data_IF_141869840385
#
_entry.id   IF_141869840385
#
_cell.length_a   1.000
_cell.length_b   1.000
_cell.length_c   1.000
_cell.angle_alpha   90.00
_cell.angle_beta   90.00
_cell.angle_gamma   90.00
#
_symmetry.space_group_name_H-M   'P 1'
#
loop_
_entity.id
_entity.type
_entity.pdbx_description
1 polymer ?
#
# COMPACT_ATOMS: atom_id res chain seq x y z
N UNK A 1 25.52 -28.83 -25.41
CA UNK A 1 25.26 -27.60 -26.26
C UNK A 1 23.83 -27.12 -25.03
N UNK A 2 23.87 -26.19 -24.85
CA UNK A 2 22.35 -24.85 -24.05
C UNK A 2 21.32 -25.68 -24.86
N UNK A 3 20.05 -26.17 -24.10
CA UNK A 3 18.69 -26.64 -25.12
C UNK A 3 17.73 -25.49 -25.34
N UNK A 4 17.19 -24.92 -26.44
CA UNK A 4 17.27 -23.53 -26.61
C UNK A 4 15.48 -23.99 -26.11
N UNK A 5 15.11 -23.34 -25.22
CA UNK A 5 14.09 -22.56 -24.69
C UNK A 5 13.04 -21.94 -25.79
N UNK A 6 12.27 -22.59 -25.76
CA UNK A 6 10.98 -21.70 -26.96
C UNK A 6 10.88 -20.50 -26.91
N UNK A 7 10.90 -19.74 -28.22
CA UNK A 7 11.07 -18.03 -28.25
C UNK A 7 9.86 -17.17 -27.39
N UNK A 8 8.95 -18.10 -26.93
CA UNK A 8 7.83 -17.17 -26.69
C UNK A 8 7.56 -17.33 -24.79
N UNK A 9 8.60 -18.48 -24.27
CA UNK A 9 8.85 -18.31 -23.32
C UNK A 9 9.67 -17.07 -22.58
N UNK A 10 10.52 -17.86 -23.49
CA UNK A 10 11.97 -16.28 -23.55
C UNK A 10 11.68 -15.10 -23.37
N UNK A 11 10.50 -14.62 -24.33
CA UNK A 11 9.78 -13.29 -24.41
C UNK A 11 9.06 -12.91 -23.41
N UNK A 12 8.51 -13.83 -22.69
CA UNK A 12 7.55 -13.61 -21.49
C UNK A 12 8.50 -13.69 -20.22
N UNK A 13 9.32 -14.50 -20.00
CA UNK A 13 10.71 -14.52 -19.23
C UNK A 13 10.89 -13.12 -18.90
N UNK A 14 11.38 -12.18 -20.12
CA UNK A 14 12.38 -10.96 -20.20
C UNK A 14 11.34 -9.85 -20.23
N UNK A 15 10.01 -10.24 -20.57
CA UNK A 15 9.33 -9.00 -20.34
C UNK A 15 8.50 -8.89 -18.09
N UNK A 16 8.40 -10.04 -17.64
CA UNK A 16 8.10 -10.39 -16.25
C UNK A 16 9.86 -9.93 -15.79
N UNK A 17 10.67 -10.37 -15.92
CA UNK A 17 11.81 -9.50 -15.54
C UNK A 17 12.33 -7.98 -15.89
N UNK A 18 11.60 -7.72 -16.95
CA UNK A 18 11.61 -6.04 -16.94
C UNK A 18 10.74 -5.21 -16.45
N UNK A 19 9.56 -5.83 -15.91
CA UNK A 19 8.54 -5.10 -15.42
C UNK A 19 8.84 -5.53 -13.59
N UNK A 20 9.57 -6.28 -13.19
CA UNK A 20 9.99 -6.54 -11.51
C UNK A 20 10.76 -5.36 -11.77
N UNK A 21 12.03 -5.58 -12.55
CA UNK A 21 13.03 -4.22 -12.57
C UNK A 21 12.43 -3.03 -12.38
N UNK A 22 11.71 -2.43 -13.30
CA UNK A 22 10.94 -0.90 -13.49
C UNK A 22 10.21 -1.21 -11.95
N UNK A 23 9.44 -2.51 -11.12
CA UNK A 23 8.81 -1.92 -10.38
C UNK A 23 9.52 -2.04 -8.84
N UNK A 24 10.50 -2.61 -8.66
CA UNK A 24 11.30 -2.48 -7.31
C UNK A 24 11.65 -1.08 -7.50
N UNK A 25 12.18 -0.07 -7.84
CA UNK A 25 12.62 1.68 -7.51
C UNK A 25 11.64 2.55 -6.98
N UNK A 26 10.46 2.02 -8.01
CA UNK A 26 9.28 2.35 -7.27
C UNK A 26 8.70 1.89 -6.11
N UNK A 27 8.56 0.66 -4.98
CA UNK A 27 8.74 0.32 -4.18
C UNK A 27 9.66 0.43 -3.08
N UNK A 28 10.76 0.49 -3.54
CA UNK A 28 11.93 0.78 -2.38
C UNK A 28 11.95 2.74 -2.31
N UNK A 29 11.09 3.63 -3.53
CA UNK A 29 10.70 5.11 -3.46
C UNK A 29 9.78 5.26 -2.40
N UNK A 30 8.81 4.20 -2.52
CA UNK A 30 7.53 4.22 -1.26
C UNK A 30 7.66 3.83 0.04
N UNK A 31 8.63 3.09 0.20
CA UNK A 31 9.27 2.43 1.51
C UNK A 31 10.02 3.87 2.15
N UNK A 32 10.79 4.70 1.30
CA UNK A 32 11.94 5.38 1.91
C UNK A 32 10.60 6.70 2.20
N UNK A 33 9.69 6.91 1.93
CA UNK A 33 8.97 8.02 1.68
C UNK A 33 8.07 7.82 2.86
N UNK A 34 7.52 6.69 3.49
CA UNK A 34 6.53 6.25 4.27
C UNK A 34 7.57 5.91 5.65
N UNK A 35 8.69 5.65 5.64
CA UNK A 35 9.57 6.03 6.31
C UNK A 35 10.48 7.42 6.83
N UNK A 36 10.62 8.16 5.57
CA UNK A 36 10.50 9.60 6.27
C UNK A 36 9.55 10.35 6.85
N UNK A 37 8.21 10.04 6.30
CA UNK A 37 7.02 10.49 6.83
C UNK A 37 6.57 10.17 8.40
N UNK A 38 6.61 8.98 8.68
CA UNK A 38 6.49 8.42 10.22
C UNK A 38 7.45 9.37 10.79
N UNK A 39 9.26 9.58 10.78
CA UNK A 39 9.89 9.73 11.26
C UNK A 39 9.78 11.32 11.68
N UNK A 40 9.02 11.83 10.37
CA UNK A 40 8.93 13.25 10.73
C UNK A 40 7.68 13.74 11.63
N UNK A 41 7.06 13.16 11.54
CA UNK A 41 5.27 12.50 12.97
C UNK A 41 6.20 12.54 13.82
N UNK A 42 6.90 11.53 14.03
CA UNK A 42 7.63 11.51 15.48
C UNK A 42 8.89 12.53 16.04
N UNK A 43 9.25 13.14 15.35
CA UNK A 43 9.63 14.51 15.63
C UNK A 43 8.95 15.69 15.87
N UNK A 44 7.58 15.80 15.14
CA UNK A 44 6.56 16.93 15.45
C UNK A 44 5.94 16.61 16.53
N UNK A 45 5.60 15.11 16.96
CA UNK A 45 5.21 14.73 18.40
C UNK A 45 5.62 15.24 19.57
N UNK A 46 7.25 14.97 19.22
CA UNK A 46 8.36 15.36 20.32
C UNK A 46 8.10 16.72 20.54
N UNK A 47 9.02 17.16 19.33
CA UNK A 47 8.78 18.76 19.65
C UNK A 47 7.20 19.46 20.20
N UNK A 48 6.27 18.81 19.92
CA UNK A 48 5.15 20.04 20.36
C UNK A 48 4.77 20.09 21.65
N UNK A 49 5.02 18.02 22.46
CA UNK A 49 5.40 18.19 23.59
C UNK A 49 6.16 18.55 24.24
N UNK A 50 7.85 18.93 23.81
CA UNK A 50 8.42 19.69 24.59
C UNK A 50 8.32 21.05 24.40
N UNK A 51 7.59 21.80 23.67
CA UNK A 51 6.56 23.03 23.81
C UNK A 51 5.94 23.10 25.13
N UNK A 52 4.95 22.23 24.75
CA UNK A 52 3.58 22.05 25.79
C UNK A 52 4.49 22.25 26.86
N UNK A 53 5.36 20.95 27.45
CA UNK A 53 5.89 21.33 28.50
C UNK A 53 7.00 22.28 29.28
N UNK A 54 7.69 23.14 28.46
CA UNK A 54 8.45 24.03 28.42
C UNK A 54 7.37 25.15 29.26
N UNK A 55 5.94 25.44 28.79
CA UNK A 55 5.14 26.71 28.83
C UNK A 55 4.22 25.90 29.93
N UNK A 56 4.07 24.82 30.40
CA UNK A 56 3.44 24.52 31.73
C UNK A 56 4.02 23.82 32.43
N UNK A 57 5.15 23.85 32.65
CA UNK A 57 6.21 23.25 33.71
C UNK A 57 5.79 23.54 35.10
N UNK A 58 5.36 22.37 36.16
CA UNK A 58 4.76 22.64 37.37
C UNK A 58 5.70 23.74 38.40
N UNK A 59 6.85 23.59 37.64
CA UNK A 59 8.13 24.54 38.98
C UNK A 59 7.29 26.15 38.45
N UNK A 60 6.51 26.39 37.50
CA UNK A 60 6.15 27.85 37.04
C UNK A 60 5.00 28.44 38.24
N UNK A 61 4.19 26.99 38.61
CA UNK A 61 3.09 27.32 39.54
C UNK A 61 3.20 27.37 40.78
N UNK A 62 4.52 27.21 41.36
CA UNK A 62 5.18 26.59 42.45
C UNK A 62 4.54 27.84 43.59
N UNK A 63 4.80 29.08 42.75
CA UNK A 63 4.43 30.24 43.59
C UNK A 63 3.10 30.93 43.44
N UNK A 64 2.17 30.19 42.43
CA UNK A 64 0.78 30.63 42.76
C UNK A 64 -0.60 29.57 44.23
N UNK A 65 -1.75 30.25 43.51
CA UNK A 65 -2.61 29.73 44.58
C UNK A 65 -2.59 28.09 44.43
N UNK A 66 -3.21 27.54 45.22
CA UNK A 66 -3.82 25.81 44.96
C UNK A 66 -4.45 25.88 44.14
N UNK A 67 -5.58 26.45 43.92
CA UNK A 67 -5.99 25.95 42.41
C UNK A 67 -5.47 26.08 41.67
N UNK A 68 -4.71 26.91 40.98
CA UNK A 68 -4.15 27.10 39.75
C UNK A 68 -3.22 26.12 39.85
N UNK A 69 -1.97 25.41 40.91
CA UNK A 69 -1.51 24.25 40.79
C UNK A 69 -1.99 23.30 40.33
N UNK A 70 -3.39 22.88 40.56
CA UNK A 70 -4.36 22.16 40.71
C UNK A 70 -4.26 21.88 38.64
N UNK A 71 -4.86 22.91 38.66
CA UNK A 71 -5.31 23.16 36.89
C UNK A 71 -3.94 22.72 36.34
N UNK A 72 -2.40 23.71 36.52
CA UNK A 72 -1.67 23.11 36.13
C UNK A 72 -1.07 21.58 36.13
N UNK A 73 -1.71 20.79 36.68
CA UNK A 73 -1.04 19.77 37.18
C UNK A 73 -2.24 18.91 35.91
N UNK A 74 -3.38 19.14 36.10
CA UNK A 74 -4.59 18.50 35.19
C UNK A 74 -3.58 18.39 33.51
N UNK A 75 -3.62 19.85 33.49
CA UNK A 75 -3.28 20.08 31.72
C UNK A 75 -2.01 19.43 31.51
N UNK A 76 -0.89 19.41 32.52
CA UNK A 76 0.42 18.51 32.09
C UNK A 76 -0.18 17.05 32.12
N UNK A 77 -0.94 16.40 33.31
CA UNK A 77 -1.68 14.99 32.56
C UNK A 77 -2.68 14.59 31.38
N UNK A 78 -3.16 16.05 30.92
CA UNK A 78 -3.56 16.25 29.75
C UNK A 78 -2.32 15.93 28.44
N UNK A 79 -1.55 16.48 28.77
CA UNK A 79 -0.52 16.38 27.57
C UNK A 79 0.35 15.31 27.67
N UNK A 80 0.52 14.25 28.73
CA UNK A 80 1.69 13.51 28.98
C UNK A 80 0.32 12.39 28.45
N UNK A 81 -0.58 12.32 28.27
CA UNK A 81 -1.66 11.46 27.88
C UNK A 81 -1.85 11.51 26.91
N UNK A 82 -2.00 12.43 25.90
CA UNK A 82 -1.59 12.90 24.65
C UNK A 82 -0.46 12.35 23.98
N UNK A 83 0.20 12.62 25.14
CA UNK A 83 2.08 12.37 24.41
C UNK A 83 2.22 10.47 24.21
N UNK A 84 1.30 9.76 25.11
CA UNK A 84 1.33 8.51 25.51
C UNK A 84 0.87 8.15 24.25
N UNK A 85 -0.99 8.66 23.92
CA UNK A 85 -1.48 8.32 22.86
C UNK A 85 -0.38 8.27 21.24
N UNK A 86 0.05 9.17 21.31
CA UNK A 86 0.72 9.68 20.15
C UNK A 86 0.18 10.10 19.45
N UNK A 87 -1.28 11.16 20.12
CA UNK A 87 -1.68 11.86 19.32
C UNK A 87 -1.01 13.21 18.96
N UNK A 88 -0.83 13.59 18.21
CA UNK A 88 0.05 14.71 17.47
C UNK A 88 -1.63 15.86 17.49
N UNK A 89 -2.92 15.85 17.11
CA UNK A 89 -4.06 16.69 16.73
C UNK A 89 -4.55 17.17 18.38
N UNK A 90 -3.76 16.31 19.43
CA UNK A 90 -4.43 16.61 20.67
C UNK A 90 -3.48 17.66 21.24
N UNK A 91 -2.05 17.00 21.24
CA UNK A 91 -1.05 18.31 20.98
C UNK A 91 -1.19 19.23 20.91
N UNK A 92 -1.48 19.72 19.45
CA UNK A 92 -1.44 20.84 18.94
C UNK A 92 -2.46 21.58 19.13
N UNK A 93 -3.41 20.86 19.21
CA UNK A 93 -4.87 21.73 20.24
C UNK A 93 -4.97 22.32 21.11
N UNK A 94 -4.10 21.87 21.98
CA UNK A 94 -3.47 22.18 23.39
C UNK A 94 -1.95 23.56 23.02
N UNK A 95 -1.60 23.54 22.39
CA UNK A 95 -0.70 24.36 21.82
C UNK A 95 -1.58 25.83 21.35
N UNK A 96 -2.27 26.17 20.22
CA UNK A 96 -3.42 27.04 19.91
C UNK A 96 -4.11 27.57 21.42
N UNK A 97 -4.74 26.65 21.76
CA UNK A 97 -5.32 27.04 22.89
C UNK A 97 -4.26 28.11 24.40
N UNK A 98 -3.48 27.39 24.40
CA UNK A 98 -2.02 28.03 25.00
C UNK A 98 -1.77 29.29 24.39
N UNK A 99 -1.15 29.59 23.22
CA UNK A 99 -1.03 30.34 22.39
C UNK A 99 -1.95 31.63 22.69
N UNK A 100 -3.07 31.24 22.49
CA UNK A 100 -4.32 32.30 22.31
C UNK A 100 -4.49 33.29 23.93
N UNK A 101 -3.96 32.52 24.95
CA UNK A 101 -3.90 33.41 25.83
C UNK A 101 -2.00 34.16 26.46
N UNK A 102 -1.50 33.69 25.54
CA UNK A 102 -0.08 34.30 25.88
C UNK A 102 0.60 35.15 23.91
N UNK A 103 0.71 36.61 24.24
CA UNK A 103 0.85 37.24 23.39
C UNK A 103 2.39 37.64 22.53
N UNK A 104 2.94 36.32 22.84
CA UNK A 104 4.11 36.33 22.20
C UNK A 104 5.14 35.68 21.74
N UNK A 105 4.74 34.38 21.37
CA UNK A 105 4.88 33.34 20.98
C UNK A 105 4.22 32.39 20.11
N UNK A 106 4.01 32.77 19.00
CA UNK A 106 3.28 31.59 17.80
C UNK A 106 3.65 31.22 16.62
N UNK A 107 4.97 31.81 16.23
CA UNK A 107 5.72 31.73 14.70
C UNK A 107 5.88 30.55 14.54
N UNK A 108 6.72 29.64 15.37
CA UNK A 108 7.25 28.11 15.79
C UNK A 108 5.73 27.03 15.79
N UNK A 109 4.45 27.46 16.56
CA UNK A 109 3.51 26.34 16.49
C UNK A 109 2.50 26.75 15.32
N UNK A 110 2.23 28.12 14.75
CA UNK A 110 1.73 28.37 13.26
C UNK A 110 2.65 27.43 12.32
N UNK A 111 3.86 27.66 12.16
CA UNK A 111 4.22 26.71 11.02
C UNK A 111 4.35 25.42 11.68
N UNK A 112 4.13 24.46 13.02
CA UNK A 112 4.13 23.22 13.14
C UNK A 112 2.61 23.00 12.33
N UNK A 113 1.26 23.76 13.09
CA UNK A 113 0.34 23.47 12.70
C UNK A 113 -0.15 23.59 10.90
N UNK A 114 0.46 24.36 10.32
CA UNK A 114 0.98 24.40 8.70
C UNK A 114 1.53 23.32 8.22
N UNK A 115 2.40 22.18 8.94
CA UNK A 115 2.99 21.09 8.29
C UNK A 115 2.28 20.23 8.88
N UNK A 116 1.79 20.13 9.49
CA UNK A 116 0.53 19.06 9.90
C UNK A 116 -0.44 19.01 8.97
N UNK A 117 -1.21 20.14 9.02
CA UNK A 117 -2.44 20.45 8.12
C UNK A 117 -2.29 20.35 6.23
N UNK A 118 -1.25 20.26 6.34
CA UNK A 118 -0.50 19.87 4.70
C UNK A 118 0.08 18.50 4.82
N UNK A 119 0.71 17.38 5.89
CA UNK A 119 0.38 16.65 6.29
C UNK A 119 -0.69 15.53 5.94
N UNK A 120 -1.85 16.16 7.13
CA UNK A 120 -3.27 15.41 6.83
C UNK A 120 -3.68 16.47 5.49
N UNK A 121 -3.33 17.00 4.55
CA UNK A 121 -4.14 16.98 3.49
C UNK A 121 -3.54 15.76 2.65
N UNK A 122 -2.21 15.52 2.87
CA UNK A 122 -1.44 14.74 1.92
C UNK A 122 -2.02 13.16 1.68
N UNK A 123 -2.52 12.79 3.57
CA UNK A 123 -2.81 11.68 3.88
C UNK A 123 -4.30 11.50 3.05
N UNK A 124 -5.41 12.46 3.26
CA UNK A 124 -6.39 12.82 2.53
C UNK A 124 -6.65 11.93 1.22
N UNK A 125 -5.64 12.49 0.42
CA UNK A 125 -4.53 12.65 -1.05
C UNK A 125 -4.42 11.33 -1.50
N UNK A 126 -3.82 10.80 -0.37
CA UNK A 126 -3.04 9.00 -0.66
C UNK A 126 -4.65 8.26 -0.29
N UNK A 127 -5.26 8.15 1.00
CA UNK A 127 -6.51 7.47 1.28
C UNK A 127 -7.58 7.32 0.41
N UNK A 128 -7.84 8.44 -0.45
CA UNK A 128 -8.68 8.76 -1.03
C UNK A 128 -8.07 7.84 -2.83
N UNK A 129 -6.83 7.96 -3.34
CA UNK A 129 -6.56 7.14 -4.03
C UNK A 129 -6.66 6.06 -3.82
N UNK A 130 -5.95 5.04 -2.50
CA UNK A 130 -6.09 4.41 -2.08
C UNK A 130 -7.37 3.81 -2.52
N UNK A 131 -8.22 4.12 -1.78
CA UNK A 131 -9.73 3.28 -1.57
C UNK A 131 -10.58 3.61 -3.32
N UNK A 132 -9.56 4.31 -4.25
CA UNK A 132 -9.90 4.59 -5.78
C UNK A 132 -9.55 3.47 -6.19
N UNK A 133 -7.95 2.75 -5.94
CA UNK A 133 -7.12 1.42 -6.15
C UNK A 133 -8.57 0.27 -5.93
N UNK A 134 -8.83 0.13 -4.37
CA UNK A 134 -9.65 -1.02 -3.60
C UNK A 134 -10.89 -1.11 -4.06
N UNK A 135 -11.43 0.14 -4.51
CA UNK A 135 -12.99 0.17 -5.01
C UNK A 135 -12.75 -0.04 -6.71
N UNK A 136 -11.87 0.17 -7.55
CA UNK A 136 -11.15 -0.34 -9.01
C UNK A 136 -11.67 -1.94 -8.75
N UNK A 137 -13.05 -2.04 -9.23
CA UNK A 137 -13.44 -3.47 -9.67
C UNK A 137 -12.21 -4.38 -10.23
N UNK A 138 -11.77 -5.42 -10.22
CA UNK A 138 -10.46 -6.24 -10.38
C UNK A 138 -11.45 -6.50 -12.02
N UNK A 139 -11.13 -5.60 -13.46
CA UNK A 139 -11.38 -5.83 -14.62
C UNK A 139 -11.63 -7.80 -14.64
N UNK A 140 -10.58 -7.98 -14.00
CA UNK A 140 -10.43 -9.56 -14.39
C UNK A 140 -10.67 -10.33 -13.74
N UNK A 141 -11.33 -10.33 -12.52
CA UNK A 141 -11.62 -10.83 -11.39
C UNK A 141 -13.17 -12.22 -11.74
N UNK A 142 -12.65 -13.45 -11.64
CA UNK A 142 -13.66 -13.98 -12.26
C UNK A 142 -15.59 -13.71 -11.70
N UNK A 143 -15.27 -13.19 -10.56
CA UNK A 143 -16.94 -12.85 -10.21
C UNK A 143 -16.82 -11.35 -9.97
N UNK A 144 -16.58 -10.31 -10.74
CA UNK A 144 -16.64 -8.76 -10.57
C UNK A 144 -17.71 -8.95 -11.89
N UNK A 145 -18.68 -7.64 -11.63
CA UNK A 145 -19.78 -7.26 -12.30
C UNK A 145 -21.04 -7.99 -11.46
N UNK A 146 -22.29 -7.40 -12.84
CA UNK A 146 -23.48 -7.73 -12.05
C UNK A 146 -23.53 -9.24 -12.13
N UNK A 147 -24.84 -10.30 -11.32
CA UNK A 147 -25.08 -11.43 -11.41
C UNK A 147 -25.15 -12.25 -12.70
N UNK A 148 -26.35 -10.91 -13.97
CA UNK A 148 -26.47 -11.55 -15.05
C UNK A 148 -24.82 -12.08 -16.12
N UNK A 149 -23.69 -10.72 -16.19
CA UNK A 149 -22.73 -11.03 -16.32
C UNK A 149 -21.65 -11.99 -15.93
N UNK A 150 -21.60 -12.30 -14.18
CA UNK A 150 -21.23 -13.27 -13.73
C UNK A 150 -21.66 -14.79 -14.70
N UNK A 151 -22.92 -14.86 -14.27
CA UNK A 151 -23.80 -15.91 -15.26
C UNK A 151 -23.29 -16.53 -16.55
N UNK A 152 -23.09 -15.22 -17.67
CA UNK A 152 -22.88 -15.54 -18.78
C UNK A 152 -20.92 -16.06 -19.05
N UNK A 153 -20.46 -15.00 -18.02
CA UNK A 153 -18.88 -15.33 -18.29
C UNK A 153 -18.69 -17.12 -17.45
N UNK A 154 -19.15 -17.46 -16.51
CA UNK A 154 -19.64 -18.98 -16.23
C UNK A 154 -19.76 -20.09 -17.25
N UNK A 155 -20.63 -19.68 -18.20
CA UNK A 155 -21.19 -20.13 -19.35
C UNK A 155 -20.13 -20.17 -20.18
N UNK A 156 -19.75 -18.82 -20.79
CA UNK A 156 -18.34 -19.43 -21.62
C UNK A 156 -17.35 -20.39 -20.71
N UNK A 157 -16.85 -19.93 -19.83
CA UNK A 157 -15.88 -20.51 -19.25
C UNK A 157 -15.64 -22.41 -19.03
N UNK A 158 -17.27 -22.57 -18.63
CA UNK A 158 -17.84 -23.71 -18.74
C UNK A 158 -17.72 -24.36 -20.45
N UNK A 159 -18.14 -23.85 -21.10
CA UNK A 159 -17.74 -24.24 -22.74
C UNK A 159 -15.89 -24.21 -22.89
N UNK A 160 -15.45 -23.68 -22.99
CA UNK A 160 -14.18 -23.58 -23.14
C UNK A 160 -13.79 -24.81 -22.42
N UNK A 161 -14.23 -24.77 -21.15
CA UNK A 161 -13.03 -26.25 -20.51
C UNK A 161 -13.79 -27.56 -21.18
N UNK A 162 -15.15 -27.39 -21.36
CA UNK A 162 -15.84 -29.01 -22.10
C UNK A 162 -15.10 -29.12 -23.27
N UNK A 163 -14.74 -28.26 -24.48
CA UNK A 163 -13.98 -27.97 -25.75
C UNK A 163 -12.59 -28.75 -25.50
N UNK A 164 -11.87 -28.15 -24.42
CA UNK A 164 -10.79 -28.49 -24.16
C UNK A 164 -10.32 -29.97 -23.85
N UNK A 165 -11.48 -30.60 -23.11
CA UNK A 165 -11.27 -31.61 -22.11
C UNK A 165 -11.54 -32.29 -23.33
N UNK A 166 -12.74 -32.22 -24.56
CA UNK A 166 -12.57 -32.92 -26.16
C UNK A 166 -11.09 -33.17 -26.65
N UNK A 167 -10.65 -32.03 -26.65
CA UNK A 167 -9.89 -32.05 -27.53
C UNK A 167 -8.84 -32.79 -26.67
N UNK A 168 -8.16 -32.77 -25.56
CA UNK A 168 -7.08 -33.39 -24.96
C UNK A 168 -7.75 -35.12 -24.97
N UNK A 169 -9.13 -35.25 -25.26
CA UNK A 169 -9.48 -36.84 -25.32
C UNK A 169 -9.12 -37.42 -27.00
N UNK A 170 -9.29 -36.24 -27.76
CA UNK A 170 -9.08 -36.59 -28.80
C UNK A 170 -7.45 -36.64 -28.56
N UNK A 171 -6.62 -35.85 -28.37
CA UNK A 171 -5.36 -35.76 -28.63
C UNK A 171 -4.60 -36.92 -27.96
N UNK A 172 -5.21 -37.91 -26.60
CA UNK A 172 -4.87 -39.12 -25.74
C UNK A 172 -5.39 -40.09 -26.54
N UNK A 173 -6.69 -40.41 -27.57
CA UNK A 173 -6.88 -41.19 -28.24
C UNK A 173 -6.07 -41.36 -29.35
N UNK A 174 -5.24 -40.10 -30.38
CA UNK A 174 -4.30 -40.73 -31.37
C UNK A 174 -3.38 -41.09 -30.89
N UNK A 175 -2.97 -40.04 -29.47
CA UNK A 175 -1.37 -41.02 -29.16
C UNK A 175 -1.47 -42.72 -28.76
N UNK A 176 -2.53 -42.93 -28.29
CA UNK A 176 -2.72 -44.20 -27.64
C UNK A 176 -2.52 -45.45 -29.18
N UNK A 177 -2.94 -44.85 -30.22
CA UNK A 177 -3.32 -45.83 -31.63
C UNK A 177 -1.27 -45.94 -31.90
N UNK A 178 -0.69 -46.44 -32.03
CA UNK A 178 0.91 -46.83 -32.31
C UNK A 178 1.25 -46.34 -34.12
N UNK A 179 -0.01 -46.15 -34.60
CA UNK A 179 0.74 -46.35 -36.09
C UNK A 179 0.30 -44.59 -36.43
N UNK A 180 -0.40 -43.94 -35.69
CA UNK A 180 -0.60 -42.22 -35.89
C UNK A 180 0.73 -41.52 -35.04
N UNK A 181 1.07 -42.14 -33.96
CA UNK A 181 2.37 -41.71 -32.79
C UNK A 181 3.67 -42.21 -33.70
N UNK A 182 3.51 -42.97 -34.85
CA UNK A 182 4.99 -43.14 -35.39
C UNK A 182 4.62 -42.25 -36.70
N UNK A 183 3.26 -42.03 -37.50
CA UNK A 183 3.39 -41.07 -38.53
C UNK A 183 3.62 -39.49 -37.86
N UNK A 184 3.16 -39.30 -36.68
CA UNK A 184 3.39 -37.61 -36.36
C UNK A 184 4.74 -37.57 -35.49
N UNK A 185 5.65 -38.57 -35.09
CA UNK A 185 7.12 -38.72 -34.92
C UNK A 185 7.93 -38.35 -36.44
N UNK A 186 7.22 -39.06 -37.35
CA UNK A 186 7.75 -38.78 -39.14
C UNK A 186 7.93 -37.91 -39.38
N UNK A 187 6.80 -36.98 -39.40
CA UNK A 187 6.52 -35.27 -39.64
C UNK A 187 6.18 -34.70 -38.52
N UNK A 188 7.58 -34.78 -37.23
CA UNK A 188 8.13 -34.12 -36.52
C UNK A 188 9.56 -34.02 -37.06
N UNK A 189 9.81 -35.46 -37.32
CA UNK A 189 11.08 -35.49 -37.68
C UNK A 189 11.41 -34.69 -39.28
N UNK A 190 10.76 -35.20 -40.20
CA UNK A 190 10.62 -34.49 -41.62
C UNK A 190 10.36 -32.67 -40.81
N UNK A 191 10.15 -32.31 -39.82
CA UNK A 191 9.92 -30.84 -39.27
C UNK A 191 11.00 -30.47 -39.21
N UNK A 192 12.28 -31.08 -38.99
CA UNK A 192 13.37 -30.84 -38.02
C UNK A 192 13.79 -30.33 -36.85
N UNK A 193 12.03 -31.26 -36.40
CA UNK A 193 12.12 -30.60 -34.60
C UNK A 193 12.49 -32.09 -34.22
N UNK A 194 12.94 -33.16 -34.16
CA UNK A 194 13.75 -34.31 -33.90
C UNK A 194 15.14 -33.91 -33.90
N UNK A 195 15.28 -33.48 -33.26
CA UNK A 195 17.06 -32.88 -32.82
C UNK A 195 17.42 -32.94 -31.30
N UNK A 196 17.95 -33.87 -30.92
CA UNK A 196 18.37 -34.10 -29.43
C UNK A 196 19.84 -33.33 -30.10
#
# INVERSE_FOLDING_TARGET
MPPQTPAHEQATATARERRQRRAQPARAAQAQAAETEGQALLQNTKAAYRQLARLHHPDRAAQADAATQQAQTELMQHITAAYAAGDLAALLALLAETDSTASATSEEAEALFQRYTMALAQQQVQLSQQLTLAQRPLEHAPWSGTEKQQRTQLRELKRSLRAETEYLHFLLRQLQEPATLRQLLRELAASGRAGF
#
